data_IF_020236447284
#
_entry.id   IF_020236447284
#
_cell.length_a   1.000
_cell.length_b   1.000
_cell.length_c   1.000
_cell.angle_alpha   90.00
_cell.angle_beta   90.00
_cell.angle_gamma   90.00
#
_symmetry.space_group_name_H-M   'P 1'
#
loop_
_entity.id
_entity.type
_entity.pdbx_description
1 polymer ?
#
# COMPACT_ATOMS: atom_id res chain seq x y z
N UNK A 1 -1.52 6.20 -21.64
CA UNK A 1 -1.73 6.36 -20.58
C UNK A 1 -2.80 7.12 -19.94
N UNK A 2 -3.43 6.58 -19.45
CA UNK A 2 -4.74 6.91 -18.82
C UNK A 2 -4.46 7.57 -17.83
N UNK A 3 -5.27 9.19 -17.67
CA UNK A 3 -4.58 10.19 -16.74
C UNK A 3 -6.13 10.94 -15.79
N UNK A 4 -6.45 11.52 -14.89
CA UNK A 4 -7.32 12.17 -14.29
C UNK A 4 -6.89 13.63 -14.74
N UNK A 5 -7.65 14.22 -15.70
CA UNK A 5 -7.62 15.81 -15.75
C UNK A 5 -8.93 16.71 -15.19
N UNK A 6 -8.38 17.05 -13.62
CA UNK A 6 -9.38 17.73 -12.54
C UNK A 6 -9.25 19.32 -13.23
N UNK A 7 -10.65 19.83 -12.93
CA UNK A 7 -10.98 20.64 -12.92
C UNK A 7 -12.03 21.49 -11.62
N UNK A 8 -12.12 22.35 -11.18
CA UNK A 8 -12.55 23.25 -10.28
C UNK A 8 -13.02 24.36 -10.99
N UNK A 9 -14.48 24.87 -10.71
CA UNK A 9 -14.85 26.05 -11.50
C UNK A 9 -14.31 26.30 -12.60
N UNK A 10 -14.17 25.90 -13.71
CA UNK A 10 -13.07 25.21 -15.07
C UNK A 10 -12.10 25.91 -14.95
N UNK A 11 -11.61 25.65 -13.32
CA UNK A 11 -10.10 26.42 -13.35
C UNK A 11 -9.23 24.90 -12.90
N UNK A 12 -8.22 24.74 -14.10
CA UNK A 12 -7.49 23.82 -13.76
C UNK A 12 -6.64 23.85 -12.35
N UNK A 13 -6.67 22.19 -12.13
CA UNK A 13 -6.07 22.01 -11.02
C UNK A 13 -5.28 21.00 -10.93
N UNK A 14 -5.05 19.86 -11.45
CA UNK A 14 -3.92 18.51 -11.72
C UNK A 14 -4.41 17.64 -12.70
N UNK A 15 -3.41 17.34 -13.19
CA UNK A 15 -3.51 15.57 -14.31
C UNK A 15 -2.77 15.04 -13.79
N UNK A 16 -3.93 13.73 -13.18
CA UNK A 16 -3.03 12.82 -12.23
C UNK A 16 -3.03 11.92 -12.93
N UNK A 17 -1.84 10.94 -12.89
CA UNK A 17 -1.65 9.84 -13.74
C UNK A 17 -0.36 9.06 -12.99
N UNK A 18 -0.24 7.67 -13.42
CA UNK A 18 0.50 6.72 -13.51
C UNK A 18 1.31 6.25 -14.51
N UNK A 19 2.91 6.14 -14.69
CA UNK A 19 3.00 5.42 -15.90
C UNK A 19 2.71 4.47 -15.99
N UNK A 20 2.88 3.30 -15.50
CA UNK A 20 2.60 1.54 -15.36
C UNK A 20 1.31 1.28 -14.80
N UNK A 21 1.47 0.31 -14.15
CA UNK A 21 0.29 -0.39 -13.75
C UNK A 21 0.06 0.32 -12.97
N UNK A 22 -0.99 0.77 -12.47
CA UNK A 22 -1.73 0.98 -10.72
C UNK A 22 -3.34 1.16 -10.50
N UNK A 23 -3.53 1.79 -9.68
CA UNK A 23 -5.13 2.65 -9.29
C UNK A 23 -4.60 4.49 -9.27
N UNK A 24 -5.46 4.39 -10.00
CA UNK A 24 -6.14 5.53 -9.52
C UNK A 24 -7.26 6.17 -9.14
N UNK A 25 -7.88 6.94 -8.04
CA UNK A 25 -8.88 7.47 -7.58
C UNK A 25 -8.89 9.00 -7.40
N UNK A 26 -10.35 9.41 -7.01
CA UNK A 26 -10.37 10.48 -6.80
C UNK A 26 -11.84 10.50 -6.11
N UNK A 27 -11.82 11.13 -5.10
CA UNK A 27 -13.09 11.52 -3.97
C UNK A 27 -13.03 12.31 -3.70
N UNK A 28 -14.38 13.08 -3.28
CA UNK A 28 -15.04 14.10 -3.08
C UNK A 28 -15.36 13.75 -1.54
N UNK A 29 -15.34 13.93 -0.35
CA UNK A 29 -15.12 14.28 1.14
C UNK A 29 -15.78 14.91 2.29
N UNK A 30 -16.99 14.98 2.93
CA UNK A 30 -17.67 16.02 3.11
C UNK A 30 -17.59 15.59 4.68
N UNK A 31 -16.98 16.07 5.68
CA UNK A 31 -16.91 15.57 7.46
C UNK A 31 -17.24 17.29 7.91
N UNK A 32 -18.08 16.63 8.81
CA UNK A 32 -18.72 16.94 10.08
C UNK A 32 -18.28 16.56 11.11
N UNK A 33 -17.27 17.26 11.79
CA UNK A 33 -17.27 17.12 13.13
C UNK A 33 -18.46 16.85 14.17
N UNK A 34 -18.22 16.18 15.36
CA UNK A 34 -18.90 16.33 16.21
C UNK A 34 -18.74 16.85 17.25
N UNK A 35 -20.24 17.98 17.96
CA UNK A 35 -19.44 19.01 19.13
C UNK A 35 -18.86 17.91 19.85
N UNK A 36 -17.66 18.37 20.48
CA UNK A 36 -16.79 17.18 21.32
C UNK A 36 -15.72 16.51 21.45
N UNK A 37 -15.35 16.25 20.04
CA UNK A 37 -14.25 15.80 19.67
C UNK A 37 -13.35 17.42 19.41
N UNK A 38 -13.24 17.93 20.18
CA UNK A 38 -12.49 18.82 19.89
C UNK A 38 -11.58 19.81 20.68
N UNK A 39 -10.66 20.54 20.44
CA UNK A 39 -9.75 21.17 21.94
C UNK A 39 -10.30 22.75 21.85
N UNK A 40 -10.39 22.80 22.88
CA UNK A 40 -11.30 23.98 23.53
C UNK A 40 -11.11 25.11 22.51
N UNK A 41 -11.68 25.74 21.76
CA UNK A 41 -11.72 26.93 21.13
C UNK A 41 -11.69 26.66 19.42
N UNK A 42 -12.30 25.56 19.35
CA UNK A 42 -12.34 25.10 18.09
C UNK A 42 -13.58 24.88 17.37
N UNK A 43 -13.93 25.81 16.64
CA UNK A 43 -15.39 26.29 15.77
C UNK A 43 -15.90 24.61 15.20
N UNK A 44 -17.11 24.16 14.84
CA UNK A 44 -17.57 23.82 14.24
C UNK A 44 -17.13 23.71 12.94
N UNK A 45 -15.66 22.87 12.52
CA UNK A 45 -15.46 23.16 10.42
C UNK A 45 -16.19 22.33 10.06
N UNK A 46 -16.65 22.20 9.32
CA UNK A 46 -17.31 21.47 8.24
C UNK A 46 -16.30 21.47 7.10
N UNK A 47 -15.79 20.05 6.95
CA UNK A 47 -14.38 20.05 5.70
C UNK A 47 -15.14 19.62 4.61
N UNK A 48 -15.13 20.30 3.26
CA UNK A 48 -15.56 19.42 1.85
C UNK A 48 -14.05 19.56 1.20
N UNK A 49 -13.79 18.25 0.73
CA UNK A 49 -12.38 18.27 0.25
C UNK A 49 -12.35 17.43 -0.82
N UNK A 50 -11.81 17.88 -2.38
CA UNK A 50 -11.55 16.79 -3.22
C UNK A 50 -10.21 16.28 -3.34
N UNK A 51 -9.65 15.04 -3.05
CA UNK A 51 -8.96 14.50 -2.91
C UNK A 51 -8.49 13.49 -4.15
N UNK A 52 -6.73 13.72 -4.56
CA UNK A 52 -6.64 12.98 -5.73
C UNK A 52 -5.84 12.06 -5.01
N UNK A 53 -5.27 10.59 -5.20
CA UNK A 53 -4.43 9.63 -5.28
C UNK A 53 -4.25 9.05 -6.16
N UNK A 54 -3.01 7.86 -5.71
CA UNK A 54 -2.32 6.49 -6.77
C UNK A 54 -2.25 5.72 -6.10
N UNK A 55 -1.91 4.13 -6.54
CA UNK A 55 -1.28 3.41 -5.73
C UNK A 55 -0.66 3.02 -7.13
N UNK A 56 0.55 2.74 -6.70
CA UNK A 56 1.23 1.63 -7.47
C UNK A 56 2.14 0.09 -7.11
N UNK A 57 1.66 -0.83 -7.08
CA UNK A 57 2.24 -1.93 -6.47
C UNK A 57 3.66 -2.21 -6.92
N UNK A 58 4.45 -2.52 -5.92
CA UNK A 58 5.74 -2.88 -5.98
C UNK A 58 6.52 -3.77 -6.01
N UNK A 59 5.47 -5.05 -6.09
CA UNK A 59 5.54 -6.30 -5.90
C UNK A 59 6.79 -6.90 -4.71
N UNK A 60 7.67 -6.33 -4.44
CA UNK A 60 8.90 -6.88 -3.74
C UNK A 60 9.37 -5.86 -2.40
N UNK A 61 8.94 -4.51 -2.89
CA UNK A 61 9.47 -3.76 -1.82
C UNK A 61 8.55 -2.84 -0.90
N UNK A 62 6.91 -3.15 -1.33
CA UNK A 62 6.04 -2.39 -0.64
C UNK A 62 5.25 -1.05 -1.81
N UNK A 63 4.14 -1.37 -1.42
CA UNK A 63 3.19 -0.81 -2.19
C UNK A 63 3.29 1.12 -2.31
N UNK A 64 3.57 1.96 -3.52
CA UNK A 64 3.37 3.18 -3.48
C UNK A 64 2.05 4.06 -3.49
N UNK A 65 2.32 4.62 -2.50
CA UNK A 65 1.23 5.63 -2.63
C UNK A 65 1.23 7.12 -3.12
N UNK A 66 0.57 7.68 -4.18
CA UNK A 66 0.62 9.25 -4.20
C UNK A 66 -0.69 9.98 -4.16
N UNK A 67 -0.05 11.00 -3.68
CA UNK A 67 -1.20 11.64 -3.77
C UNK A 67 -1.19 13.46 -4.63
N UNK A 68 -1.88 13.93 -4.90
CA UNK A 68 -1.46 15.04 -5.79
C UNK A 68 -2.35 16.33 -4.59
N UNK A 69 -2.40 17.44 -4.96
CA UNK A 69 -2.70 18.47 -4.33
C UNK A 69 -4.12 18.21 -3.45
N UNK A 70 -4.56 18.50 -2.50
CA UNK A 70 -5.84 18.47 -1.61
C UNK A 70 -6.65 19.75 -2.12
N UNK A 71 -7.72 19.24 -2.41
CA UNK A 71 -8.34 20.92 -2.67
C UNK A 71 -9.52 21.44 -1.83
N UNK A 72 -9.95 22.43 -0.89
CA UNK A 72 -10.89 22.55 -0.30
C UNK A 72 -11.62 22.99 -1.05
N UNK A 73 -12.86 22.82 -0.86
CA UNK A 73 -14.52 23.09 -1.61
C UNK A 73 -14.93 24.01 -0.83
N UNK A 74 -16.09 24.06 -1.47
CA UNK A 74 -16.94 24.89 -0.84
C UNK A 74 -18.46 24.78 -1.66
N UNK A 75 -20.05 25.33 -1.00
CA UNK A 75 -20.87 24.42 -1.53
C UNK A 75 -21.17 25.46 -2.96
N UNK A 76 -21.74 24.82 -3.90
CA UNK A 76 -21.89 25.54 -5.81
C UNK A 76 -20.50 25.26 -6.06
N UNK A 77 -18.95 24.82 -5.40
CA UNK A 77 -18.29 24.28 -6.62
C UNK A 77 -18.38 23.03 -6.65
N UNK A 78 -18.01 23.33 -8.65
CA UNK A 78 -18.18 22.36 -9.93
C UNK A 78 -17.12 21.82 -9.84
N UNK A 79 -17.12 20.35 -9.64
CA UNK A 79 -15.90 19.22 -9.76
C UNK A 79 -15.87 18.88 -11.11
N UNK A 80 -15.04 19.28 -12.04
CA UNK A 80 -15.15 17.96 -13.10
C UNK A 80 -13.67 17.01 -13.15
N UNK A 81 -14.09 15.81 -13.79
CA UNK A 81 -12.79 15.17 -14.26
C UNK A 81 -13.09 14.34 -15.19
N UNK A 82 -12.36 14.21 -16.27
CA UNK A 82 -12.08 13.90 -17.58
C UNK A 82 -11.04 13.00 -17.04
N UNK A 83 -11.59 11.86 -17.92
CA UNK A 83 -10.30 10.32 -17.80
C UNK A 83 -9.93 10.95 -19.57
N UNK A 84 -8.49 11.35 -19.74
CA UNK A 84 -7.86 11.74 -20.63
C UNK A 84 -6.42 10.36 -21.21
N UNK A 85 -6.17 10.73 -22.42
CA UNK A 85 -5.16 9.51 -22.61
C UNK A 85 -3.98 10.83 -22.91
N UNK A 86 -2.90 10.89 -22.12
CA UNK A 86 -1.81 11.99 -22.19
C UNK A 86 -0.55 11.65 -22.01
N UNK A 87 0.89 11.30 -22.50
CA UNK A 87 1.98 11.55 -22.72
C UNK A 87 3.05 11.67 -20.86
N UNK A 88 2.09 12.69 -20.35
CA UNK A 88 3.15 13.39 -19.26
C UNK A 88 1.94 13.80 -18.14
N UNK A 89 2.00 13.70 -16.88
CA UNK A 89 1.36 14.04 -15.27
C UNK A 89 1.78 15.21 -14.75
N UNK A 90 1.22 15.50 -13.90
CA UNK A 90 2.03 16.71 -12.46
C UNK A 90 2.71 15.34 -12.02
N UNK A 91 3.61 16.61 -11.34
CA UNK A 91 4.15 15.57 -10.26
C UNK A 91 3.50 15.52 -9.09
N UNK A 92 3.18 14.17 -8.58
CA UNK A 92 2.51 14.09 -6.93
C UNK A 92 3.23 15.04 -6.11
N UNK A 93 2.89 15.76 -5.13
CA UNK A 93 2.28 16.28 -3.84
C UNK A 93 3.50 15.70 -2.94
N UNK A 94 2.99 14.20 -2.64
CA UNK A 94 3.31 13.66 -1.96
C UNK A 94 3.74 11.65 -2.51
N UNK A 95 4.50 11.23 -1.98
CA UNK A 95 4.82 9.78 -2.35
C UNK A 95 5.46 8.97 -1.37
N UNK A 96 4.38 7.93 -0.88
CA UNK A 96 4.69 7.23 0.42
C UNK A 96 4.87 5.97 0.02
N UNK A 97 5.90 5.24 0.17
CA UNK A 97 6.23 3.71 -0.05
C UNK A 97 5.90 3.29 1.54
N UNK A 98 5.04 2.84 1.19
CA UNK A 98 4.53 1.23 2.32
C UNK A 98 5.62 0.18 2.76
N UNK A 99 5.76 -0.46 3.49
CA UNK A 99 6.68 -1.58 4.13
C UNK A 99 5.68 -2.85 3.46
N UNK A 100 7.58 -3.64 2.62
CA UNK A 100 6.56 -4.61 2.11
C UNK A 100 5.71 -5.71 2.90
N UNK A 101 4.44 -6.09 2.48
CA UNK A 101 3.14 -6.62 2.85
C UNK A 101 4.47 -7.88 3.18
N UNK A 102 4.28 -8.58 4.67
CA UNK A 102 4.54 -9.85 4.20
C UNK A 102 4.14 -10.50 3.98
N UNK A 103 4.58 -11.70 3.12
CA UNK A 103 4.24 -12.43 2.13
C UNK A 103 3.11 -13.53 2.58
N UNK A 104 2.42 -14.20 2.44
CA UNK A 104 1.35 -14.90 2.73
C UNK A 104 2.10 -16.13 3.92
N UNK A 105 2.96 -16.67 3.58
CA UNK A 105 3.65 -17.45 4.16
C UNK A 105 4.46 -16.98 5.32
N UNK A 106 4.48 -15.45 5.50
CA UNK A 106 5.01 -15.19 6.66
C UNK A 106 4.22 -14.50 7.83
N UNK A 107 3.05 -14.23 7.23
CA UNK A 107 2.11 -13.85 7.54
C UNK A 107 1.03 -15.58 8.59
N UNK A 108 1.40 -16.31 7.65
CA UNK A 108 0.91 -17.71 8.43
C UNK A 108 2.11 -18.00 9.07
N UNK A 109 3.14 -17.80 8.83
CA UNK A 109 4.05 -18.46 10.51
C UNK A 109 3.88 -17.26 11.74
N UNK A 110 3.87 -16.14 11.51
CA UNK A 110 3.16 -15.38 12.89
C UNK A 110 2.14 -15.68 13.18
N UNK A 111 0.83 -16.15 12.62
CA UNK A 111 -0.32 -16.38 12.75
C UNK A 111 -0.53 -17.81 13.75
N UNK A 112 0.98 -19.14 13.19
CA UNK A 112 1.36 -20.27 14.05
C UNK A 112 2.02 -19.85 15.10
N UNK A 113 2.74 -18.88 15.00
CA UNK A 113 3.80 -19.01 16.29
C UNK A 113 2.98 -17.87 17.58
N UNK A 114 1.54 -17.35 17.23
CA UNK A 114 0.83 -16.91 17.62
C UNK A 114 -0.15 -17.86 18.33
N UNK A 115 -0.50 -18.90 17.58
CA UNK A 115 -1.34 -19.66 17.91
C UNK A 115 -0.36 -20.79 18.96
N UNK A 116 0.55 -21.00 18.88
CA UNK A 116 1.26 -21.75 19.72
C UNK A 116 1.49 -21.08 21.03
N UNK A 117 1.73 -19.79 21.08
CA UNK A 117 2.01 -18.97 22.69
C UNK A 117 0.39 -19.43 22.85
N UNK A 118 -0.45 -19.17 22.51
CA UNK A 118 -1.92 -19.63 23.37
C UNK A 118 -1.99 -20.81 23.52
N UNK A 119 -1.76 -21.75 22.86
CA UNK A 119 -1.58 -23.07 23.28
C UNK A 119 -0.49 -23.51 24.43
N UNK A 120 0.62 -22.84 24.94
CA UNK A 120 1.28 -23.15 25.71
C UNK A 120 1.14 -22.96 27.39
N UNK A 121 0.02 -21.81 27.44
CA UNK A 121 -0.53 -21.61 28.50
C UNK A 121 -1.70 -22.71 28.90
N UNK A 122 -1.83 -23.20 27.79
CA UNK A 122 -3.27 -24.31 28.01
C UNK A 122 -2.84 -25.65 29.20
N UNK A 123 -3.46 -25.70 30.17
CA UNK A 123 -3.23 -27.18 30.70
C UNK A 123 -4.06 -28.51 30.47
N UNK A 124 -4.04 -28.54 29.02
CA UNK A 124 -4.94 -29.56 28.16
C UNK A 124 -3.98 -30.33 27.08
N UNK A 125 -4.09 -31.90 27.42
CA UNK A 125 -3.45 -32.53 26.62
C UNK A 125 -3.83 -32.43 25.25
N UNK A 126 -4.58 -32.46 24.90
CA UNK A 126 -5.12 -31.63 23.13
C UNK A 126 -4.60 -30.71 22.50
N UNK A 127 -4.35 -29.45 23.77
CA UNK A 127 -3.45 -28.19 23.15
C UNK A 127 -1.75 -28.74 23.26
N UNK A 128 -1.55 -29.28 24.21
CA UNK A 128 0.12 -29.88 23.72
C UNK A 128 -0.13 -30.54 22.54
N UNK A 129 -1.02 -31.17 22.36
CA UNK A 129 -0.88 -32.08 20.66
C UNK A 129 -0.90 -31.29 19.78
N UNK A 130 -2.12 -30.63 19.72
CA UNK A 130 -1.74 -29.03 19.00
C UNK A 130 -0.64 -28.32 18.89
N UNK A 131 0.04 -28.22 20.02
CA UNK A 131 1.13 -27.56 19.92
C UNK A 131 2.35 -27.81 19.22
N UNK A 132 2.36 -29.59 19.24
CA UNK A 132 3.47 -29.77 18.61
C UNK A 132 3.47 -29.57 17.67
N UNK A 133 2.10 -29.99 16.76
CA UNK A 133 1.78 -30.08 14.88
C UNK A 133 1.90 -28.54 14.32
N UNK A 134 1.66 -27.47 15.17
CA UNK A 134 2.13 -26.28 15.05
C UNK A 134 3.81 -25.80 14.85
N UNK A 135 4.44 -26.55 15.84
CA UNK A 135 5.80 -26.38 16.05
C UNK A 135 6.10 -26.86 14.77
N UNK A 136 6.05 -27.95 14.56
CA UNK A 136 6.46 -29.32 13.07
C UNK A 136 6.42 -28.66 11.60
N UNK A 137 5.22 -27.57 11.31
CA UNK A 137 4.94 -26.90 10.61
C UNK A 137 5.80 -25.66 10.69
N UNK A 138 5.56 -25.05 11.57
CA UNK A 138 6.44 -23.83 11.71
C UNK A 138 8.12 -24.33 11.15
N UNK A 139 8.72 -24.94 12.16
CA UNK A 139 10.10 -25.62 11.57
C UNK A 139 10.01 -26.18 9.88
N UNK A 140 8.90 -26.88 9.66
CA UNK A 140 9.03 -27.33 8.30
C UNK A 140 9.39 -25.83 7.46
N UNK A 141 8.51 -24.57 7.49
CA UNK A 141 8.55 -23.90 6.66
C UNK A 141 10.04 -23.43 6.80
N UNK A 142 10.40 -22.74 8.06
CA UNK A 142 11.84 -22.16 8.51
C UNK A 142 12.80 -22.97 7.76
N UNK A 143 12.91 -24.12 7.84
CA UNK A 143 14.22 -25.35 6.88
C UNK A 143 14.05 -25.23 5.37
N UNK A 144 12.78 -24.81 4.41
CA UNK A 144 12.86 -24.60 3.82
C UNK A 144 12.48 -23.66 2.51
N UNK A 145 12.38 -22.00 3.95
CA UNK A 145 13.32 -20.61 3.26
C UNK A 145 14.54 -20.62 3.48
N UNK A 146 15.54 -21.12 4.35
CA UNK A 146 17.24 -21.35 3.82
C UNK A 146 17.32 -21.91 3.62
N UNK A 147 17.05 -23.37 3.12
CA UNK A 147 17.59 -24.10 1.76
C UNK A 147 17.41 -23.20 0.38
N UNK A 148 16.27 -22.15 0.34
CA UNK A 148 16.20 -21.16 -1.20
C UNK A 148 17.32 -20.23 -1.66
N UNK A 149 17.56 -20.05 -0.17
CA UNK A 149 18.78 -18.58 0.06
C UNK A 149 19.81 -18.92 -0.82
N UNK A 150 20.61 -20.64 -0.52
CA UNK A 150 21.51 -20.84 -1.01
C UNK A 150 22.01 -21.26 -2.48
N UNK A 151 20.35 -21.00 -3.76
CA UNK A 151 20.70 -21.56 -4.87
C UNK A 151 20.70 -20.01 -5.65
N UNK A 152 19.97 -19.12 -5.31
CA UNK A 152 19.82 -17.86 -5.83
C UNK A 152 21.26 -17.19 -5.82
N UNK A 153 22.46 -17.54 -5.32
CA UNK A 153 23.82 -17.13 -5.33
C UNK A 153 24.50 -17.57 -6.87
N UNK A 154 24.06 -19.10 -7.27
CA UNK A 154 24.98 -19.49 -7.68
C UNK A 154 25.05 -19.02 -9.31
N UNK A 155 23.87 -18.24 -9.95
CA UNK A 155 23.69 -17.86 -10.83
C UNK A 155 23.78 -16.82 -11.80
N UNK A 156 24.90 -16.08 -11.51
CA UNK A 156 25.26 -15.02 -11.82
C UNK A 156 27.03 -15.04 -12.18
N UNK A 157 27.67 -15.97 -12.99
CA UNK A 157 28.74 -15.96 -13.69
C UNK A 157 29.25 -16.48 -14.67
N UNK A 158 28.90 -15.89 -15.92
CA UNK A 158 29.92 -16.53 -17.07
C UNK A 158 29.39 -15.07 -17.92
N UNK A 159 30.16 -14.40 -18.32
CA UNK A 159 31.27 -13.74 -18.78
C UNK A 159 30.95 -13.04 -19.99
N UNK A 160 31.01 -12.04 -20.24
CA UNK A 160 30.96 -11.44 -21.54
C UNK A 160 32.19 -11.94 -22.84
N UNK A 161 31.65 -12.20 -24.46
CA UNK A 161 32.24 -12.00 -25.32
C UNK A 161 33.00 -10.45 -25.66
N UNK A 162 34.33 -10.87 -25.94
CA UNK A 162 35.19 -9.82 -26.48
C UNK A 162 34.93 -9.14 -27.78
N UNK A 163 35.05 -7.98 -27.75
CA UNK A 163 34.80 -7.52 -29.33
C UNK A 163 36.43 -7.06 -29.58
N UNK A 164 37.04 -7.66 -30.85
CA UNK A 164 38.01 -7.50 -30.90
C UNK A 164 37.56 -6.21 -32.77
N UNK A 165 38.75 -5.02 -32.46
CA UNK A 165 39.00 -3.71 -32.98
C UNK A 165 38.21 -3.91 -34.89
#
# INVERSE_FOLDING_TARGET
MIRFDGTVNDRHIYHAGLEDTGVLHASVSWVKSLAGQRSPGSKAQKELDLMVGGMRPDGTSGDEHFAWPKRRLKVDDEVTIKIVDQPSADTSRSRIRTKPRPSGLTVAIESLQTAESYLSVANDPRAEKMREKVLEIINRFSRSASGRRTQTKSRTRTRNPTIDV
#
